data_IF_397255633710
#
_entry.id   IF_397255633710
#
_cell.length_a   1.000
_cell.length_b   1.000
_cell.length_c   1.000
_cell.angle_alpha   90.00
_cell.angle_beta   90.00
_cell.angle_gamma   90.00
#
_symmetry.space_group_name_H-M   'P 1'
#
loop_
_entity.id
_entity.type
_entity.pdbx_description
1 polymer ?
#
# COMPACT_ATOMS: atom_id res chain seq x y z
N UNK A 1 -11.49 -1.50 1.44
CA UNK A 1 -10.20 -1.34 1.03
C UNK A 1 -10.00 -0.07 0.15
N UNK A 2 -10.89 0.52 -0.65
CA UNK A 2 -11.05 1.88 -1.21
C UNK A 2 -10.83 2.96 -0.24
N UNK A 3 -11.52 3.32 0.92
CA UNK A 3 -11.72 3.97 1.83
C UNK A 3 -10.08 4.49 2.37
N UNK A 4 -9.41 2.83 2.93
CA UNK A 4 -8.38 2.75 3.44
C UNK A 4 -7.01 3.52 2.58
N UNK A 5 -7.46 2.94 0.72
CA UNK A 5 -6.36 3.68 0.00
C UNK A 5 -6.46 5.27 -0.27
N UNK A 6 -8.03 6.03 0.02
CA UNK A 6 -8.17 7.33 0.04
C UNK A 6 -7.37 8.05 1.04
N UNK A 7 -7.77 7.31 2.76
CA UNK A 7 -7.08 7.66 3.58
C UNK A 7 -5.50 7.91 3.67
N UNK A 8 -4.81 6.88 2.97
CA UNK A 8 -3.63 6.84 3.23
C UNK A 8 -2.64 7.86 1.92
N UNK A 9 -3.65 8.31 0.67
CA UNK A 9 -3.31 9.20 -0.24
C UNK A 9 -3.20 10.61 0.08
N UNK A 10 -4.51 10.93 1.75
CA UNK A 10 -4.36 12.22 2.44
C UNK A 10 -3.50 11.88 3.56
N UNK A 11 -3.32 10.83 3.92
CA UNK A 11 -2.30 11.10 4.59
C UNK A 11 -0.65 11.44 4.17
N UNK A 12 -0.48 10.76 3.11
CA UNK A 12 0.79 11.63 2.22
C UNK A 12 0.96 13.02 1.96
N UNK A 13 -0.72 13.64 1.56
CA UNK A 13 -0.58 14.47 1.24
C UNK A 13 -0.30 15.96 2.50
N UNK A 14 -1.12 15.04 4.18
CA UNK A 14 -0.86 15.90 5.20
C UNK A 14 0.63 15.38 5.75
N UNK A 15 1.28 14.49 4.69
CA UNK A 15 2.53 14.25 5.68
C UNK A 15 2.36 13.74 7.39
N UNK A 16 0.92 12.65 7.20
CA UNK A 16 1.19 11.68 8.38
C UNK A 16 1.57 10.33 8.09
N UNK A 17 3.23 10.22 8.32
CA UNK A 17 3.76 9.17 8.75
C UNK A 17 3.56 7.99 9.02
N UNK A 18 3.03 8.47 10.75
CA UNK A 18 2.71 7.34 11.28
C UNK A 18 1.23 6.43 10.78
N UNK A 19 0.78 7.26 10.22
CA UNK A 19 -0.80 6.63 9.90
C UNK A 19 0.03 5.61 8.69
N UNK A 20 0.85 6.58 7.71
CA UNK A 20 1.44 5.18 7.06
C UNK A 20 1.49 3.88 7.50
N UNK A 21 2.74 3.92 8.23
CA UNK A 21 3.15 2.74 8.84
C UNK A 21 1.90 2.23 9.74
N UNK A 22 1.13 2.30 10.24
CA UNK A 22 -0.08 1.46 11.16
C UNK A 22 -0.70 1.23 10.03
N UNK A 23 -1.11 1.23 8.96
CA UNK A 23 -1.96 0.82 8.06
C UNK A 23 -1.16 -0.09 6.89
N UNK A 24 0.27 -0.07 7.27
CA UNK A 24 0.97 -1.54 6.56
C UNK A 24 0.84 -2.11 7.32
N UNK A 25 0.46 -3.37 6.63
CA UNK A 25 0.24 -4.84 7.02
C UNK A 25 1.47 -5.27 8.57
N UNK A 26 1.28 -5.61 9.51
CA UNK A 26 1.91 -5.16 11.08
C UNK A 26 3.66 -6.12 10.28
N UNK A 27 3.46 -7.11 9.86
CA UNK A 27 4.61 -7.70 9.67
C UNK A 27 5.91 -7.00 8.93
N UNK A 28 5.37 -6.07 8.36
CA UNK A 28 6.35 -5.03 7.09
C UNK A 28 6.44 -3.71 7.90
N UNK A 29 5.97 -3.25 9.12
CA UNK A 29 5.76 -1.84 9.41
C UNK A 29 7.81 -2.26 10.08
N UNK A 30 8.32 -2.56 10.74
CA UNK A 30 9.53 -2.75 10.96
C UNK A 30 10.37 -2.42 9.68
N UNK A 31 10.00 -2.95 8.70
CA UNK A 31 10.61 -2.92 7.40
C UNK A 31 11.08 -1.54 6.92
N UNK A 32 9.67 -0.87 7.19
CA UNK A 32 9.43 0.62 6.26
C UNK A 32 10.96 1.46 6.98
N UNK A 33 11.02 2.32 5.35
CA UNK A 33 12.33 3.55 5.96
C UNK A 33 11.10 4.88 6.33
N UNK A 34 11.09 4.82 7.15
CA UNK A 34 10.19 6.28 7.45
C UNK A 34 10.84 7.44 7.38
N UNK A 35 12.14 7.45 7.16
CA UNK A 35 12.38 8.99 6.84
C UNK A 35 12.99 8.96 5.16
N UNK A 36 12.80 7.77 4.78
CA UNK A 36 12.52 7.85 3.12
C UNK A 36 11.27 8.43 2.85
N UNK A 37 10.20 7.60 3.34
CA UNK A 37 8.41 7.85 3.63
C UNK A 37 8.27 9.43 3.45
N UNK A 38 9.23 10.04 4.77
CA UNK A 38 9.03 11.44 5.33
C UNK A 38 9.47 12.42 4.18
N UNK A 39 10.80 11.87 3.31
CA UNK A 39 11.41 12.80 2.22
C UNK A 39 10.49 13.06 1.44
N UNK A 40 10.25 11.34 0.50
CA UNK A 40 9.03 11.47 -0.51
C UNK A 40 7.58 12.37 0.06
N UNK A 41 7.50 12.21 1.29
CA UNK A 41 5.85 13.16 1.02
C UNK A 41 6.22 14.79 1.20
N UNK A 42 7.58 14.82 1.78
CA UNK A 42 7.73 16.49 1.57
C UNK A 42 8.20 17.02 0.19
N UNK A 43 8.90 16.19 -0.82
CA UNK A 43 9.03 16.50 -1.62
C UNK A 43 8.27 16.67 -2.60
N UNK A 44 6.85 15.57 -2.92
CA UNK A 44 5.91 15.89 -3.82
C UNK A 44 5.26 16.57 -3.40
N UNK A 45 4.76 17.04 -4.43
CA UNK A 45 3.29 18.41 -4.65
C UNK A 45 1.87 17.14 -5.39
N UNK A 46 1.46 16.61 -4.44
CA UNK A 46 0.14 15.55 -4.53
C UNK A 46 -0.67 16.88 -5.54
N UNK A 47 -1.50 16.57 -6.71
CA UNK A 47 -2.20 17.53 -7.46
C UNK A 47 -3.64 16.72 -7.02
N UNK A 48 -3.80 14.98 -7.54
CA UNK A 48 -4.92 14.56 -7.57
C UNK A 48 -4.92 12.73 -7.29
N UNK A 49 -6.13 12.27 -7.49
CA UNK A 49 -5.84 10.88 -7.05
C UNK A 49 -7.25 10.66 -7.99
N UNK A 50 -7.13 9.47 -8.77
CA UNK A 50 -8.37 9.11 -9.65
C UNK A 50 -8.17 7.56 -9.14
N UNK A 51 -9.76 6.79 -8.45
CA UNK A 51 -9.57 5.51 -8.49
C UNK A 51 -9.91 5.08 -9.73
N UNK A 52 -9.37 4.08 -10.38
CA UNK A 52 -9.49 3.45 -11.26
C UNK A 52 -10.67 2.28 -11.55
N UNK A 53 -10.02 1.35 -10.06
CA UNK A 53 -10.94 0.14 -10.26
C UNK A 53 -10.62 -0.09 -8.73
N UNK A 54 -11.92 -1.06 -7.74
CA UNK A 54 -11.39 -1.41 -6.62
C UNK A 54 -12.53 -2.82 -6.83
N UNK A 55 -11.42 -4.05 -6.17
CA UNK A 55 -12.12 -5.50 -6.04
C UNK A 55 -11.79 -6.16 -5.06
N UNK A 56 -13.12 -7.08 -4.86
CA UNK A 56 -12.72 -8.17 -3.54
C UNK A 56 -12.16 -9.11 -4.27
N UNK A 57 -10.78 -9.81 -3.96
CA UNK A 57 -10.38 -11.08 -4.46
C UNK A 57 -10.95 -12.07 -3.52
N UNK A 58 -10.79 -12.32 -2.02
CA UNK A 58 -11.38 -13.04 -1.17
C UNK A 58 -11.91 -12.40 -0.46
N UNK A 59 -12.60 -13.17 0.85
CA UNK A 59 -13.20 -12.63 2.02
C UNK A 59 -12.18 -11.81 2.89
N UNK A 60 -10.46 -11.49 2.32
CA UNK A 60 -9.88 -11.09 3.22
C UNK A 60 -8.45 -9.99 2.50
N UNK A 61 -9.15 -10.09 0.86
CA UNK A 61 -8.09 -9.58 -0.12
C UNK A 61 -8.63 -8.63 -0.26
N UNK A 62 -8.18 -7.55 -1.30
CA UNK A 62 -8.88 -6.93 -1.64
C UNK A 62 -7.66 -6.10 -2.90
N UNK A 63 -8.11 -5.55 -3.85
CA UNK A 63 -7.17 -4.86 -4.68
C UNK A 63 -7.78 -3.69 -5.11
N UNK A 64 -6.91 -2.37 -4.98
CA UNK A 64 -7.41 -1.18 -5.72
C UNK A 64 -6.42 -0.53 -6.51
N UNK A 65 -6.59 -0.21 -7.66
CA UNK A 65 -6.21 0.00 -8.88
C UNK A 65 -6.09 1.94 -9.34
N UNK A 66 -4.84 2.55 -8.53
CA UNK A 66 -5.34 3.96 -8.99
C UNK A 66 -4.24 4.96 -9.74
N UNK A 67 -4.36 6.16 -9.79
CA UNK A 67 -3.45 6.71 -10.36
C UNK A 67 -3.59 8.30 -9.31
N UNK A 68 -2.08 8.42 -9.05
CA UNK A 68 -2.24 9.47 -8.25
C UNK A 68 -1.06 10.51 -8.97
N UNK A 69 -1.92 11.67 -9.07
CA UNK A 69 -1.31 12.76 -10.16
C UNK A 69 -0.15 13.65 -9.29
N UNK A 70 0.97 13.91 -9.34
CA UNK A 70 1.70 15.19 -8.73
C UNK A 70 2.12 15.80 -9.67
N UNK A 71 2.81 17.08 -9.13
CA UNK A 71 3.60 17.81 -10.41
C UNK A 71 5.34 17.47 -10.18
N UNK A 72 5.79 17.10 -11.53
CA UNK A 72 6.74 16.74 -11.65
C UNK A 72 8.09 17.88 -12.20
N UNK A 73 8.93 17.92 -12.25
CA UNK A 73 10.10 19.24 -12.52
C UNK A 73 9.54 20.02 -13.76
N UNK A 74 8.98 19.08 -14.61
CA UNK A 74 9.16 19.99 -15.65
C UNK A 74 7.33 19.69 -16.26
N UNK A 75 6.59 18.97 -16.07
CA UNK A 75 5.47 18.88 -15.97
C UNK A 75 4.52 17.90 -15.27
N UNK A 76 3.18 18.17 -14.63
CA UNK A 76 2.73 16.89 -14.38
C UNK A 76 2.70 15.90 -14.56
N UNK A 77 2.69 14.70 -13.22
CA UNK A 77 3.02 13.33 -13.48
C UNK A 77 2.33 12.60 -13.30
N UNK A 78 2.16 10.94 -13.38
CA UNK A 78 0.95 10.18 -12.78
C UNK A 78 1.75 8.69 -12.05
N UNK A 79 1.39 8.42 -10.52
CA UNK A 79 1.99 7.39 -10.23
C UNK A 79 0.94 6.42 -10.36
N UNK A 80 0.89 5.37 -11.17
CA UNK A 80 0.14 4.34 -11.22
C UNK A 80 -0.03 2.97 -10.88
N UNK A 81 -0.72 2.68 -10.44
CA UNK A 81 -0.25 1.48 -9.03
C UNK A 81 -1.46 0.27 -9.17
N UNK A 82 -1.34 -0.73 -8.79
CA UNK A 82 -2.37 -2.05 -8.14
C UNK A 82 -2.06 -2.07 -7.19
N UNK A 83 -2.28 -1.95 -6.03
CA UNK A 83 -2.01 -2.06 -4.86
C UNK A 83 -2.96 -3.17 -4.07
N UNK A 84 -2.27 -4.08 -3.31
CA UNK A 84 -3.16 -5.53 -2.74
C UNK A 84 -3.41 -4.82 -1.07
N UNK A 85 -4.26 -5.03 -0.63
CA UNK A 85 -4.58 -5.00 0.68
C UNK A 85 -5.41 -6.59 1.74
N UNK A 86 -5.20 -6.55 2.76
CA UNK A 86 -5.61 -7.57 3.08
C UNK A 86 -6.17 -7.12 4.48
N UNK A 87 -7.25 -8.16 4.86
CA UNK A 87 -8.17 -7.82 6.31
C UNK A 87 -7.64 -8.47 7.32
N UNK A 88 -6.87 -8.09 8.91
CA UNK A 88 -6.55 -9.15 9.39
C UNK A 88 -7.27 -8.30 10.73
N UNK A 89 -8.18 -9.15 11.63
CA UNK A 89 -9.13 -9.14 12.33
C UNK A 89 -9.84 -7.89 12.69
N UNK A 90 -10.26 -8.12 11.27
CA UNK A 90 -11.32 -6.94 11.06
C UNK A 90 -10.94 -5.19 10.37
N UNK A 91 -9.41 -5.47 10.01
CA UNK A 91 -9.57 -4.21 9.65
C UNK A 91 -8.32 -4.51 8.04
N UNK A 92 -8.23 -3.56 7.78
CA UNK A 92 -7.94 -3.51 5.84
C UNK A 92 -6.13 -3.30 6.27
N UNK A 93 -5.44 -3.36 5.74
CA UNK A 93 -3.75 -3.07 5.24
C UNK A 93 -3.17 -3.12 4.30
N UNK A 94 -2.41 -1.83 4.37
CA UNK A 94 -1.62 -2.46 2.99
C UNK A 94 -0.03 -2.98 2.81
N UNK A 95 -0.33 -4.05 1.58
CA UNK A 95 0.77 -4.84 1.35
C UNK A 95 2.41 -3.72 0.52
N UNK A 96 3.18 -3.27 1.18
CA UNK A 96 4.13 -2.81 0.43
C UNK A 96 4.21 -3.81 -0.73
N UNK A 97 4.75 -3.57 -1.41
CA UNK A 97 5.43 -4.40 -2.50
C UNK A 97 7.18 -3.98 -2.63
N UNK A 98 7.57 -2.87 -2.14
CA UNK A 98 8.76 -2.32 -2.06
C UNK A 98 9.40 -2.70 -1.32
N UNK A 99 9.15 -3.53 0.00
CA UNK A 99 9.67 -3.73 0.81
C UNK A 99 9.93 -5.26 0.70
N UNK A 100 11.60 -5.97 1.48
CA UNK A 100 11.74 -7.02 1.16
C UNK A 100 10.19 -8.33 1.53
N UNK A 101 9.74 -9.00 0.91
CA UNK A 101 8.88 -10.01 0.85
C UNK A 101 9.75 -10.96 0.66
N UNK A 102 9.08 -12.33 1.56
CA UNK A 102 8.62 -13.54 2.22
C UNK A 102 8.97 -14.41 0.37
N UNK A 103 9.97 -15.27 0.75
CA UNK A 103 10.33 -16.09 -0.46
C UNK A 103 9.12 -17.08 -0.65
N UNK A 104 8.94 -18.06 -1.45
CA UNK A 104 7.44 -18.39 -2.09
C UNK A 104 7.21 -19.64 -1.21
N UNK A 105 7.94 -20.26 -0.21
CA UNK A 105 7.81 -21.29 0.93
C UNK A 105 7.89 -21.02 2.32
N UNK A 106 7.97 -19.40 2.30
CA UNK A 106 7.72 -18.55 3.79
C UNK A 106 6.36 -17.99 4.16
N UNK A 107 5.64 -18.14 5.50
CA UNK A 107 4.55 -17.66 5.93
C UNK A 107 4.29 -16.67 5.04
N UNK A 108 3.07 -15.77 4.71
CA UNK A 108 2.61 -14.92 4.09
C UNK A 108 2.59 -14.03 5.24
N UNK A 109 2.94 -12.73 4.65
CA UNK A 109 2.80 -11.20 4.95
C UNK A 109 1.73 -10.91 6.06
N UNK A 110 0.64 -11.41 5.50
CA UNK A 110 -0.95 -11.37 5.53
C UNK A 110 -0.93 -11.81 6.96
N UNK A 111 -0.07 -12.75 7.57
CA UNK A 111 -0.44 -13.52 8.80
C UNK A 111 -1.12 -14.49 8.96
N UNK A 112 -1.87 -15.37 7.37
CA UNK A 112 -2.36 -16.35 6.80
C UNK A 112 -2.20 -18.31 7.85
N UNK A 113 -0.72 -17.89 7.88
CA UNK A 113 -0.35 -18.87 7.92
C UNK A 113 -0.36 -19.90 6.64
N UNK A 114 -0.70 -19.61 5.44
CA UNK A 114 -0.48 -20.04 4.27
C UNK A 114 1.01 -19.80 3.78
N UNK A 115 1.74 -20.65 2.91
CA UNK A 115 2.91 -20.19 2.07
C UNK A 115 2.45 -19.04 1.65
N UNK A 116 3.48 -17.95 0.89
CA UNK A 116 3.20 -16.56 0.53
C UNK A 116 2.92 -17.09 -1.32
N UNK A 117 3.37 -17.87 -1.43
CA UNK A 117 2.99 -18.34 -3.30
C UNK A 117 1.04 -18.89 -3.21
N UNK A 118 0.98 -19.10 -2.37
CA UNK A 118 -0.40 -19.89 -2.15
C UNK A 118 -1.60 -18.83 -1.72
N UNK A 119 -1.06 -17.59 -1.36
CA UNK A 119 -1.91 -16.36 -0.49
C UNK A 119 -1.13 -15.42 -1.63
N UNK A 120 -0.86 -14.28 -0.82
CA UNK A 120 -0.53 -13.00 -1.51
C UNK A 120 0.49 -12.90 -2.23
N UNK A 121 1.45 -14.06 -2.28
CA UNK A 121 2.31 -13.64 -3.47
C UNK A 121 1.51 -14.43 -5.10
N UNK A 122 0.93 -15.31 -4.68
CA UNK A 122 -0.08 -15.31 -5.78
C UNK A 122 -0.95 -13.97 -6.57
N UNK A 123 -1.08 -12.84 -5.69
CA UNK A 123 -1.60 -12.00 -6.04
C UNK A 123 -0.82 -11.15 -6.55
N UNK A 124 0.66 -11.10 -6.10
CA UNK A 124 1.50 -9.86 -6.44
C UNK A 124 2.21 -10.02 -7.42
#
# INVERSE_FOLDING_TARGET
AEQLMRSRYSAFVLKKIPYIVQTTVPSQQTLLDEKALQDWADETQWLDLDIVKAETLTKTQSAVEFKAHFQGSEQPQVHHEYSLFVKIDGRWYFVDPTVPLPSNKQPCVCGSGKKFKHCCGGLL
#
